data_IF_975897236352
#
_entry.id   IF_975897236352
#
_cell.length_a   1.000
_cell.length_b   1.000
_cell.length_c   1.000
_cell.angle_alpha   90.00
_cell.angle_beta   90.00
_cell.angle_gamma   90.00
#
_symmetry.space_group_name_H-M   'P 1'
#
loop_
_entity.id
_entity.type
_entity.pdbx_description
1 polymer ?
#
# COMPACT_ATOMS: atom_id res chain seq x y z
N UNK A 1 14.90 1.77 -2.53
CA UNK A 1 13.59 0.74 -3.28
C UNK A 1 12.88 -0.27 -2.84
N UNK A 2 12.58 -0.96 -1.40
CA UNK A 2 11.55 -1.68 -0.46
C UNK A 2 11.40 -0.61 -0.11
N UNK A 3 10.43 0.16 0.20
CA UNK A 3 9.08 0.90 0.93
C UNK A 3 8.00 -0.10 0.72
N UNK A 4 7.19 -0.74 1.07
CA UNK A 4 6.22 -1.27 1.76
C UNK A 4 5.95 -0.01 2.70
N UNK A 5 5.10 1.00 2.07
CA UNK A 5 4.17 1.76 3.18
C UNK A 5 3.36 0.87 3.96
N UNK A 6 3.45 0.49 5.02
CA UNK A 6 2.53 -0.01 6.14
C UNK A 6 1.75 0.71 6.22
N UNK A 7 0.69 0.86 5.94
CA UNK A 7 -0.49 1.63 6.38
C UNK A 7 -1.03 0.82 7.86
N UNK A 8 -0.97 1.08 8.86
CA UNK A 8 -0.81 0.38 10.47
C UNK A 8 -2.05 1.79 11.05
N UNK A 9 -3.27 1.20 11.59
CA UNK A 9 -3.71 1.63 11.79
C UNK A 9 -4.83 0.79 13.08
N UNK A 10 -5.07 1.41 14.19
CA UNK A 10 -5.79 0.44 15.35
C UNK A 10 -6.55 1.02 15.74
N UNK A 11 -7.66 0.19 15.90
CA UNK A 11 -8.45 0.00 17.22
C UNK A 11 -9.72 -1.30 17.23
N UNK A 12 -9.78 -1.59 18.04
CA UNK A 12 -10.01 -2.88 19.13
C UNK A 12 -11.84 -3.28 18.81
N UNK A 13 -12.41 -4.60 18.02
CA UNK A 13 -13.03 -5.66 18.01
C UNK A 13 -13.79 -6.11 17.28
N UNK A 14 -14.84 -7.55 16.80
CA UNK A 14 -14.16 -8.70 16.34
C UNK A 14 -14.29 -9.16 14.76
N UNK A 15 -13.75 -10.33 14.82
CA UNK A 15 -14.08 -10.17 12.80
C UNK A 15 -14.77 -11.12 12.10
N UNK A 16 -14.81 -11.31 11.03
CA UNK A 16 -14.49 -12.12 9.80
C UNK A 16 -14.45 -11.94 8.67
N UNK A 17 -13.12 -12.43 7.64
CA UNK A 17 -13.22 -12.16 6.77
C UNK A 17 -11.68 -11.09 6.23
N UNK A 18 -10.83 -10.94 6.30
CA UNK A 18 -9.38 -10.24 6.00
C UNK A 18 -8.46 -9.93 7.08
N UNK A 19 -7.87 -11.44 7.32
CA UNK A 19 -6.70 -11.00 8.56
C UNK A 19 -6.63 -9.38 9.57
N UNK A 20 -7.79 -9.66 9.99
CA UNK A 20 -8.07 -8.45 11.55
C UNK A 20 -7.79 -9.11 12.69
N UNK A 21 -6.62 -9.10 12.99
CA UNK A 21 -5.92 -9.47 14.95
C UNK A 21 -6.88 -8.24 15.19
N UNK A 22 -6.79 -8.70 17.08
CA UNK A 22 -7.52 -7.89 17.71
C UNK A 22 -7.18 -6.03 17.38
N UNK A 23 -7.92 -5.75 16.83
CA UNK A 23 -7.68 -4.13 16.79
C UNK A 23 -6.90 -3.41 15.78
N UNK A 24 -6.01 -4.43 15.22
CA UNK A 24 -5.11 -4.65 13.94
C UNK A 24 -5.66 -4.73 12.26
N UNK A 25 -5.92 -3.79 11.58
CA UNK A 25 -6.28 -3.80 10.29
C UNK A 25 -4.67 -4.00 9.47
N UNK A 26 -4.98 -4.76 8.36
CA UNK A 26 -3.29 -5.25 7.61
C UNK A 26 -4.05 -5.10 6.50
N UNK A 27 -3.20 -4.18 5.36
CA UNK A 27 -3.34 -3.91 4.28
C UNK A 27 -2.27 -3.82 3.41
N UNK A 28 -2.27 -4.64 2.16
CA UNK A 28 -1.37 -4.66 1.45
C UNK A 28 -1.16 -3.15 0.23
N UNK A 29 -0.55 -2.84 0.28
CA UNK A 29 -0.89 -1.65 -0.91
C UNK A 29 -1.25 -1.77 -2.23
N UNK A 30 -1.13 -3.34 -2.80
CA UNK A 30 -1.51 -4.09 -3.61
C UNK A 30 -2.92 -4.35 -3.99
N UNK A 31 -3.77 -3.77 -2.72
CA UNK A 31 -5.06 -4.40 -3.21
C UNK A 31 -5.93 -2.64 -3.32
N UNK A 32 -5.24 -1.37 -2.90
CA UNK A 32 -5.14 -0.41 -3.09
C UNK A 32 -5.25 -0.30 -4.48
N UNK A 33 -4.16 -0.14 -5.25
CA UNK A 33 -3.95 -0.38 -6.70
C UNK A 33 -5.20 -0.91 -7.53
N UNK A 34 -5.72 -2.59 -7.11
CA UNK A 34 -6.68 -3.05 -7.59
C UNK A 34 -7.87 -2.50 -7.65
N UNK A 35 -8.24 -2.32 -6.30
CA UNK A 35 -9.39 -1.64 -6.40
C UNK A 35 -9.56 -0.79 -4.93
N UNK A 36 -9.42 0.74 -5.01
CA UNK A 36 -9.63 1.50 -3.94
C UNK A 36 -10.55 1.72 -3.40
N UNK A 37 -11.58 1.70 -3.82
CA UNK A 37 -13.22 2.16 -3.51
C UNK A 37 -13.58 0.74 -2.16
N UNK A 38 -12.88 -0.34 -2.78
CA UNK A 38 -13.25 -1.75 -2.11
C UNK A 38 -12.73 -1.67 -0.88
N UNK A 39 -11.17 -1.28 -0.70
CA UNK A 39 -10.27 -1.02 0.17
C UNK A 39 -10.99 -0.30 1.20
N UNK A 40 -11.48 1.02 0.20
CA UNK A 40 -11.69 2.67 1.44
C UNK A 40 -12.98 1.45 2.13
N UNK A 41 -13.77 1.19 1.77
CA UNK A 41 -15.04 0.16 2.24
C UNK A 41 -14.81 -0.59 3.20
N UNK A 42 -13.38 -1.10 3.36
CA UNK A 42 -12.77 -2.23 4.19
C UNK A 42 -12.70 -1.35 5.31
N UNK A 43 -11.70 -0.50 5.39
CA UNK A 43 -11.14 0.80 6.04
C UNK A 43 -12.44 1.18 7.04
N UNK A 44 -13.74 1.30 6.13
CA UNK A 44 -14.48 2.38 6.89
C UNK A 44 -15.08 1.38 7.79
N UNK A 45 -15.62 0.47 6.89
CA UNK A 45 -15.96 -0.81 8.09
C UNK A 45 -15.42 -1.00 9.61
N UNK A 46 -13.56 -1.52 9.22
CA UNK A 46 -13.01 -1.33 10.33
C UNK A 46 -12.68 -0.05 11.36
N UNK A 47 -13.13 1.29 11.31
CA UNK A 47 -13.02 1.93 11.71
C UNK A 47 -14.99 2.60 12.37
N UNK A 48 -15.73 1.59 12.26
CA UNK A 48 -16.86 1.48 12.32
C UNK A 48 -17.51 2.66 11.50
N UNK A 49 -17.29 3.04 10.81
CA UNK A 49 -17.86 3.78 9.44
C UNK A 49 -18.86 3.58 8.65
N UNK A 50 -19.40 4.43 8.48
CA UNK A 50 -20.56 4.28 6.98
C UNK A 50 -20.46 5.53 6.14
N UNK A 51 -19.78 5.70 4.78
CA UNK A 51 -19.47 6.41 3.67
C UNK A 51 -20.83 6.52 2.84
N UNK A 52 -20.89 7.32 2.86
CA UNK A 52 -21.69 7.98 1.42
C UNK A 52 -21.15 7.72 0.42
N UNK A 53 -21.61 7.37 -0.88
CA UNK A 53 -21.36 7.41 -2.23
C UNK A 53 -20.61 8.38 -2.74
N UNK A 54 -20.60 9.35 -2.30
CA UNK A 54 -20.44 11.11 -2.52
C UNK A 54 -19.15 11.14 -1.95
N UNK A 55 -18.93 10.75 -0.69
CA UNK A 55 -17.62 10.70 0.06
C UNK A 55 -16.69 9.68 -0.15
N UNK A 56 -17.19 8.51 -1.19
CA UNK A 56 -16.47 7.31 -1.20
C UNK A 56 -15.65 7.73 -2.75
N UNK A 57 -16.26 8.78 -3.60
CA UNK A 57 -16.09 8.79 -4.86
C UNK A 57 -14.60 9.91 -4.57
N UNK A 58 -15.60 10.96 -3.64
CA UNK A 58 -14.51 11.95 -3.08
C UNK A 58 -13.06 11.97 -2.96
N UNK A 59 -13.15 10.57 -1.70
CA UNK A 59 -11.24 10.40 -1.26
C UNK A 59 -11.04 9.32 -2.39
N UNK A 60 -11.87 8.44 -3.48
CA UNK A 60 -10.91 8.13 -4.34
C UNK A 60 -10.22 8.71 -5.49
N UNK A 61 -11.49 10.27 -5.56
CA UNK A 61 -10.71 10.75 -6.58
C UNK A 61 -9.08 11.19 -5.90
N UNK A 62 -9.57 11.71 -4.31
CA UNK A 62 -8.26 12.40 -4.09
C UNK A 62 -6.50 11.55 -3.78
N UNK A 63 -6.98 10.10 -3.66
CA UNK A 63 -6.45 9.13 -3.43
C UNK A 63 -5.28 8.71 -4.57
N UNK A 64 -6.20 9.36 -6.07
CA UNK A 64 -5.49 8.83 -7.13
C UNK A 64 -4.06 8.92 -7.08
N UNK A 65 -2.82 8.40 -7.48
CA UNK A 65 -2.12 8.78 -7.46
C UNK A 65 -1.80 9.65 -8.09
N UNK A 66 -2.04 10.32 -9.03
CA UNK A 66 -1.52 11.47 -10.21
C UNK A 66 -2.13 12.98 -9.37
N UNK A 67 -3.15 12.50 -8.47
CA UNK A 67 -3.67 13.94 -7.85
C UNK A 67 -2.94 13.97 -6.25
N UNK A 68 -2.74 13.02 -5.53
CA UNK A 68 -1.55 13.06 -4.72
C UNK A 68 -0.19 13.59 -4.81
N UNK A 69 0.44 13.31 -6.42
CA UNK A 69 1.64 13.87 -6.73
C UNK A 69 1.98 14.99 -7.09
N UNK A 70 0.65 15.80 -7.53
CA UNK A 70 0.23 16.99 -7.62
C UNK A 70 -0.20 17.76 -6.22
N UNK A 71 -0.18 17.63 -5.24
CA UNK A 71 -0.65 17.80 -4.20
C UNK A 71 0.69 18.02 -3.50
N UNK A 72 0.49 19.37 -2.58
CA UNK A 72 1.80 19.82 -2.02
C UNK A 72 1.77 19.69 -0.91
N UNK A 73 0.44 19.06 -0.35
CA UNK A 73 0.73 18.79 1.12
C UNK A 73 0.95 17.08 1.22
N UNK A 74 0.83 16.44 0.34
CA UNK A 74 1.28 14.68 0.41
C UNK A 74 2.41 14.42 -0.25
N UNK A 75 3.01 15.53 -1.70
CA UNK A 75 3.93 14.94 -2.82
C UNK A 75 5.73 15.02 -1.98
N UNK A 76 5.88 15.70 -0.96
CA UNK A 76 6.78 15.66 0.06
C UNK A 76 7.88 17.45 -0.48
N UNK A 77 6.99 18.12 -1.08
CA UNK A 77 7.73 19.24 -1.43
C UNK A 77 7.30 20.45 -1.08
N UNK A 78 7.00 20.12 0.25
CA UNK A 78 6.35 21.04 1.76
C UNK A 78 7.79 20.87 2.51
N UNK A 79 8.77 19.44 2.36
CA UNK A 79 9.73 19.16 3.37
C UNK A 79 11.04 18.98 2.82
N UNK A 80 11.84 20.13 4.04
CA UNK A 80 13.26 20.15 3.55
C UNK A 80 13.94 19.28 3.50
N UNK A 81 13.66 18.07 4.13
CA UNK A 81 14.29 16.92 4.01
C UNK A 81 14.88 16.04 3.02
N UNK A 82 13.86 16.02 2.11
CA UNK A 82 13.80 15.42 1.19
C UNK A 82 14.83 15.85 -0.32
N UNK A 83 15.78 15.56 -0.70
CA UNK A 83 16.05 16.24 -1.83
C UNK A 83 15.15 15.52 -3.29
N UNK A 84 14.11 16.62 -3.75
CA UNK A 84 13.22 15.85 -4.91
C UNK A 84 14.34 16.00 -6.24
N UNK A 85 15.26 16.60 -6.41
CA UNK A 85 16.29 16.96 -7.58
C UNK A 85 16.95 15.13 -7.43
N UNK A 86 17.12 14.91 -6.57
CA UNK A 86 17.65 12.88 -6.87
C UNK A 86 16.27 12.58 -7.25
N UNK A 87 15.21 12.08 -6.59
CA UNK A 87 13.90 11.59 -6.82
C UNK A 87 13.00 11.84 -6.38
N UNK A 88 11.78 12.39 -6.78
CA UNK A 88 10.50 12.81 -6.57
C UNK A 88 9.82 11.93 -5.36
N UNK A 89 9.38 12.32 -4.25
CA UNK A 89 8.68 11.37 -3.10
C UNK A 89 7.64 9.98 -3.97
N UNK A 90 6.85 11.24 -4.76
CA UNK A 90 5.90 10.46 -5.75
C UNK A 90 5.91 10.03 -6.89
N UNK A 91 7.15 8.68 -6.83
CA UNK A 91 7.82 8.44 -8.24
C UNK A 91 7.03 7.74 -9.18
N UNK A 92 6.58 6.41 -8.84
CA UNK A 92 5.97 5.50 -9.91
C UNK A 92 4.82 4.77 -9.69
N UNK A 93 3.75 4.51 -8.42
CA UNK A 93 2.68 4.22 -8.12
C UNK A 93 2.05 3.33 -8.56
N UNK A 94 3.10 2.32 -8.99
CA UNK A 94 2.80 0.81 -9.98
C UNK A 94 3.72 -0.26 -8.77
N UNK A 95 2.77 -1.43 -9.29
CA UNK A 95 3.66 -2.44 -8.63
C UNK A 95 4.78 -3.08 -9.94
N UNK A 96 5.31 -4.07 -9.21
CA UNK A 96 6.26 -4.86 -10.15
C UNK A 96 7.58 -4.10 -11.21
N UNK A 97 7.46 -2.68 -10.43
CA UNK A 97 8.41 -1.96 -10.95
C UNK A 97 10.02 -2.66 -10.41
N UNK A 98 10.24 -3.24 -8.94
CA UNK A 98 11.05 -4.12 -9.09
C UNK A 98 11.84 -4.80 -9.89
N UNK A 99 11.31 -5.49 -11.04
CA UNK A 99 11.76 -6.42 -12.41
C UNK A 99 12.59 -5.50 -12.81
N UNK A 100 12.72 -3.95 -13.48
CA UNK A 100 13.51 -2.97 -14.04
C UNK A 100 14.68 -3.00 -13.69
N UNK A 101 15.25 -3.07 -12.00
CA UNK A 101 16.04 -3.33 -11.39
C UNK A 101 16.98 -4.38 -10.85
N UNK A 102 16.17 -5.70 -11.14
CA UNK A 102 17.44 -6.82 -10.24
C UNK A 102 17.68 -7.65 -11.84
N UNK A 103 18.83 -8.41 -11.96
CA UNK A 103 19.44 -8.82 -12.54
C UNK A 103 18.95 -10.37 -12.25
N UNK A 104 18.94 -11.18 -13.38
CA UNK A 104 18.20 -12.71 -12.68
C UNK A 104 19.10 -13.35 -11.74
N UNK A 105 20.38 -13.12 -11.51
CA UNK A 105 21.18 -13.89 -10.40
C UNK A 105 20.34 -12.85 -9.12
N UNK A 106 20.34 -11.96 -9.13
CA UNK A 106 19.80 -11.36 -7.87
C UNK A 106 18.20 -11.80 -7.50
N UNK A 107 17.18 -11.67 -8.44
CA UNK A 107 15.91 -12.08 -8.38
C UNK A 107 16.37 -13.70 -7.93
N UNK A 108 16.97 -14.62 -8.74
CA UNK A 108 17.13 -15.70 -7.84
C UNK A 108 17.64 -15.97 -6.34
N UNK A 109 18.64 -15.35 -6.39
CA UNK A 109 18.88 -14.92 -4.58
C UNK A 109 18.15 -14.78 -3.92
N UNK A 110 16.93 -13.50 -4.25
CA UNK A 110 16.35 -13.05 -3.53
C UNK A 110 15.03 -13.83 -3.37
N UNK A 111 14.86 -15.13 -3.94
CA UNK A 111 13.98 -15.59 -4.11
C UNK A 111 13.77 -17.12 -2.85
N UNK A 112 15.11 -17.34 -3.14
CA UNK A 112 15.84 -18.52 -2.22
C UNK A 112 15.69 -17.83 -0.89
N UNK A 113 16.09 -16.78 -0.47
CA UNK A 113 16.19 -16.46 0.82
C UNK A 113 14.54 -15.93 1.25
N UNK A 114 13.44 -15.21 0.33
CA UNK A 114 11.91 -15.30 0.20
C UNK A 114 12.00 -16.50 1.00
N UNK A 115 11.75 -17.59 0.20
CA UNK A 115 11.21 -18.75 0.88
C UNK A 115 11.71 -19.04 1.65
N UNK A 116 13.03 -19.20 1.82
CA UNK A 116 13.32 -19.73 3.79
C UNK A 116 12.21 -18.55 4.82
N UNK A 117 12.27 -17.42 4.44
CA UNK A 117 11.94 -16.26 5.81
C UNK A 117 10.20 -16.65 5.36
N UNK A 118 9.43 -17.41 4.28
CA UNK A 118 8.00 -17.09 4.27
C UNK A 118 7.96 -19.09 4.50
N UNK A 119 8.69 -19.70 4.71
CA UNK A 119 8.78 -21.23 4.88
C UNK A 119 7.60 -21.69 5.69
N UNK A 120 7.14 -20.93 6.91
CA UNK A 120 6.00 -21.25 7.85
C UNK A 120 5.29 -20.62 8.03
N UNK A 121 4.94 -19.85 7.16
CA UNK A 121 3.61 -18.09 7.14
C UNK A 121 2.76 -18.58 6.36
N UNK A 122 1.40 -18.37 6.57
CA UNK A 122 0.06 -18.24 5.51
C UNK A 122 -0.60 -17.09 4.85
N UNK A 123 1.13 -16.10 5.52
CA UNK A 123 1.24 -14.92 4.62
C UNK A 123 1.35 -15.06 2.79
N UNK A 124 0.67 -14.40 2.21
CA UNK A 124 0.66 -15.05 0.40
C UNK A 124 0.58 -13.15 0.12
N UNK A 125 1.76 -13.09 -0.75
CA UNK A 125 1.98 -11.70 -1.43
C UNK A 125 2.09 -11.26 -2.89
N UNK A 126 1.07 -11.06 -3.86
CA UNK A 126 1.13 -10.51 -4.69
C UNK A 126 2.35 -9.34 -5.73
N UNK A 127 3.43 -9.99 -6.58
CA UNK A 127 4.14 -9.06 -7.01
C UNK A 127 3.73 -8.08 -8.52
N UNK A 128 3.23 -8.96 -8.74
CA UNK A 128 2.26 -8.10 -10.27
C UNK A 128 1.15 -8.11 -10.11
N UNK A 129 0.65 -6.72 -10.82
CA UNK A 129 -1.05 -6.79 -10.91
C UNK A 129 -0.99 -7.11 -12.78
#
# INVERSE_FOLDING_TARGET
FFFCCFLSMSKVYPSSDGYCHEGLWVCFIVLFLQDTEQELVRICSFLGLSPTTELKKQVTEKVQFDNMKNNKMVNGSADEVFDLKISPFMRKGRVGDWNNHFTVQQDEQFNEDYKKKMKNTDLQFRTVL
#
